data_IF_333236891231
#
_entry.id   IF_333236891231
#
_cell.length_a   1.000
_cell.length_b   1.000
_cell.length_c   1.000
_cell.angle_alpha   90.00
_cell.angle_beta   90.00
_cell.angle_gamma   90.00
#
_symmetry.space_group_name_H-M   'P 1'
#
loop_
_entity.id
_entity.type
_entity.pdbx_description
1 polymer ?
#
# COMPACT_ATOMS: atom_id res chain seq x y z
N UNK A 1 19.14 -5.65 8.09
CA UNK A 1 17.51 -5.50 7.58
C UNK A 1 16.98 -4.65 8.61
N UNK A 2 16.26 -3.77 8.48
CA UNK A 2 15.95 -2.34 9.30
C UNK A 2 14.03 -2.82 9.60
N UNK A 3 13.39 -2.58 11.19
CA UNK A 3 12.26 -2.85 10.97
C UNK A 3 11.77 -1.30 11.61
N UNK A 4 10.91 -0.61 11.38
CA UNK A 4 10.28 0.40 11.77
C UNK A 4 8.76 0.23 11.79
N UNK A 5 8.69 1.01 13.10
CA UNK A 5 7.12 1.08 13.54
C UNK A 5 6.44 2.21 13.49
N UNK A 6 5.75 2.58 12.94
CA UNK A 6 5.39 4.29 12.51
C UNK A 6 3.88 4.00 11.78
N UNK A 7 3.60 5.48 12.25
CA UNK A 7 1.83 5.57 11.04
C UNK A 7 2.16 6.13 9.86
N UNK A 8 1.54 5.44 8.71
CA UNK A 8 1.87 5.20 7.23
C UNK A 8 1.42 6.68 7.07
N UNK A 9 0.27 7.63 7.98
CA UNK A 9 0.61 8.73 7.05
C UNK A 9 1.75 9.99 7.47
N UNK A 10 2.73 9.22 8.39
CA UNK A 10 3.90 9.97 8.90
C UNK A 10 5.30 9.66 9.03
N UNK A 11 5.16 8.91 7.92
CA UNK A 11 6.31 7.68 7.63
C UNK A 11 7.79 8.73 7.86
N UNK A 12 8.90 8.45 8.49
CA UNK A 12 10.26 9.04 8.88
C UNK A 12 11.05 8.87 7.42
N UNK A 13 10.68 7.83 6.86
CA UNK A 13 11.73 7.61 5.67
C UNK A 13 11.76 9.55 4.06
N UNK A 14 12.77 9.35 3.93
CA UNK A 14 12.91 10.45 3.31
C UNK A 14 12.61 10.07 1.93
N UNK A 15 12.21 11.01 0.74
CA UNK A 15 10.96 10.77 -0.09
C UNK A 15 12.38 10.54 -1.30
N UNK A 16 11.60 9.16 -2.36
CA UNK A 16 12.45 8.98 -3.54
C UNK A 16 13.55 8.07 -2.92
N UNK A 17 12.87 7.25 -1.62
CA UNK A 17 14.57 6.45 -1.26
C UNK A 17 13.98 4.96 -1.25
N UNK A 18 12.75 4.84 -2.03
CA UNK A 18 12.86 3.43 -1.93
C UNK A 18 12.02 2.28 -3.36
N UNK A 19 12.62 1.49 -3.68
CA UNK A 19 12.85 0.77 -4.40
C UNK A 19 10.97 0.43 -5.24
N UNK A 20 10.33 -0.41 -4.22
CA UNK A 20 9.52 -1.16 -3.82
C UNK A 20 8.96 -0.74 -2.55
N UNK A 21 7.32 -0.49 -2.66
CA UNK A 21 6.74 -0.55 -1.48
C UNK A 21 5.24 -1.81 -1.83
N UNK A 22 5.26 -1.92 -0.84
CA UNK A 22 4.26 -2.92 -0.85
C UNK A 22 2.97 -2.99 0.57
N UNK A 23 1.75 -2.76 0.01
CA UNK A 23 0.60 -3.10 0.81
C UNK A 23 0.01 -4.09 1.30
N UNK A 24 0.24 -4.96 1.98
CA UNK A 24 -0.18 -6.47 2.12
C UNK A 24 -1.76 -6.36 3.28
N UNK A 25 -3.15 -6.15 2.89
CA UNK A 25 -4.40 -6.42 3.55
C UNK A 25 -4.14 -5.32 4.47
N UNK A 26 -3.86 -3.86 4.07
CA UNK A 26 -3.31 -2.97 4.90
C UNK A 26 -4.23 -1.51 4.77
N UNK A 27 -4.28 -1.33 3.48
CA UNK A 27 -5.02 0.06 3.33
C UNK A 27 -6.58 0.14 3.89
N UNK A 28 -7.10 -1.09 3.97
CA UNK A 28 -8.24 -1.00 4.56
C UNK A 28 -8.25 -0.44 5.97
N UNK A 29 -7.34 -0.37 6.63
CA UNK A 29 -7.24 0.20 7.73
C UNK A 29 -6.60 1.68 7.90
N UNK A 30 -7.06 2.34 7.07
CA UNK A 30 -6.81 3.96 6.92
C UNK A 30 -8.25 4.15 6.80
N UNK A 31 -8.49 5.72 7.21
CA UNK A 31 -9.44 6.15 7.12
C UNK A 31 -10.19 6.91 5.72
N UNK A 32 -8.37 7.11 4.90
CA UNK A 32 -8.48 7.55 3.61
C UNK A 32 -7.65 6.45 3.16
N UNK A 33 -7.50 5.62 2.44
CA UNK A 33 -6.83 4.40 1.73
C UNK A 33 -5.79 4.91 0.69
N UNK A 34 -6.36 6.03 -0.10
CA UNK A 34 -5.32 6.26 -1.17
C UNK A 34 -4.59 7.71 -0.63
N UNK A 35 -4.50 7.93 1.14
CA UNK A 35 -3.65 8.36 2.04
C UNK A 35 -2.31 7.86 1.90
N UNK A 36 -2.96 6.49 1.77
CA UNK A 36 -1.30 4.96 2.29
C UNK A 36 -0.83 5.42 0.86
N UNK A 37 -1.52 5.48 -0.25
CA UNK A 37 -0.72 5.53 -1.68
C UNK A 37 -0.29 6.39 -1.72
N UNK A 38 -0.51 7.98 -2.06
CA UNK A 38 0.11 8.60 -1.98
C UNK A 38 1.64 8.74 -0.89
N UNK A 39 1.36 8.57 0.08
CA UNK A 39 2.63 8.36 0.89
C UNK A 39 3.74 7.22 0.30
N UNK A 40 3.34 6.02 -0.50
CA UNK A 40 4.10 5.00 -1.19
C UNK A 40 4.77 6.05 -2.48
N UNK A 41 3.84 6.70 -2.78
CA UNK A 41 4.42 7.40 -3.99
C UNK A 41 5.38 8.53 -3.80
N UNK A 42 5.13 9.17 -2.65
CA UNK A 42 6.37 9.88 -1.88
C UNK A 42 7.49 9.14 -1.88
N UNK A 43 7.94 8.28 -1.23
CA UNK A 43 8.73 7.34 -0.75
C UNK A 43 9.70 6.69 -2.11
N UNK A 44 8.57 6.58 -3.00
CA UNK A 44 9.01 5.70 -4.37
C UNK A 44 9.98 6.42 -4.73
N UNK A 45 11.10 6.34 -5.77
CA UNK A 45 12.20 6.48 -6.37
C UNK A 45 11.18 6.36 -7.76
N UNK A 46 11.58 7.64 -8.70
CA UNK A 46 11.19 7.71 -10.56
C UNK A 46 11.08 6.20 -10.89
N UNK A 47 10.37 5.67 -11.49
CA UNK A 47 10.40 4.25 -11.97
C UNK A 47 10.14 3.16 -10.93
N UNK A 48 9.67 3.87 -9.74
CA UNK A 48 9.48 2.56 -8.31
C UNK A 48 8.01 1.57 -8.26
N UNK A 49 8.20 1.16 -8.02
CA UNK A 49 7.07 -0.09 -7.99
C UNK A 49 6.57 -0.52 -6.65
N UNK A 50 5.04 0.07 -6.51
CA UNK A 50 4.04 -0.47 -5.88
C UNK A 50 2.88 -1.76 -5.94
N UNK A 51 3.38 -2.61 -4.93
CA UNK A 51 2.32 -3.76 -4.95
C UNK A 51 1.35 -3.32 -3.87
N UNK A 52 -0.16 -3.84 -4.18
CA UNK A 52 -1.46 -3.75 -3.53
C UNK A 52 -1.97 -4.97 -3.67
N UNK A 53 -2.15 -5.94 -2.40
CA UNK A 53 -2.38 -6.77 -2.02
C UNK A 53 -3.80 -6.24 -0.85
N UNK A 54 -4.81 -6.63 -1.74
CA UNK A 54 -6.20 -6.02 -0.70
C UNK A 54 -7.25 -6.89 -0.74
N UNK A 55 -8.55 -7.00 -0.08
CA UNK A 55 -9.76 -7.44 -0.19
C UNK A 55 -10.37 -7.17 -1.15
N UNK A 56 -11.25 -7.81 -2.29
CA UNK A 56 -12.04 -7.47 -3.34
C UNK A 56 -13.47 -7.01 -2.24
N UNK A 57 -14.31 -5.85 -2.85
CA UNK A 57 -15.08 -5.39 -2.37
C UNK A 57 -16.38 -6.61 -2.24
N UNK A 58 -16.45 -6.92 -0.57
CA UNK A 58 -17.31 -8.13 -0.56
C UNK A 58 -18.20 -8.41 -1.43
N UNK A 59 -18.76 -9.16 -2.29
CA UNK A 59 -20.11 -9.31 -2.35
C UNK A 59 -20.66 -10.22 -1.77
N UNK A 60 -21.44 -9.85 -0.99
CA UNK A 60 -22.73 -10.49 0.31
C UNK A 60 -23.19 -11.57 0.17
N UNK A 61 -23.47 -12.21 -1.67
CA UNK A 61 -24.36 -13.15 -1.79
C UNK A 61 -23.15 -14.28 -2.60
N UNK A 62 -21.92 -14.12 -2.78
CA UNK A 62 -20.64 -14.94 -2.55
C UNK A 62 -20.25 -15.13 -1.41
N UNK A 63 -20.36 -16.09 -0.48
CA UNK A 63 -19.64 -16.16 0.67
C UNK A 63 -18.10 -16.48 0.68
N UNK A 64 -17.49 -16.21 -0.29
CA UNK A 64 -15.80 -15.95 -0.39
C UNK A 64 -15.22 -14.78 -0.37
N UNK A 65 -14.54 -14.42 0.86
CA UNK A 65 -13.20 -12.82 0.64
C UNK A 65 -12.54 -13.71 -0.44
N UNK A 66 -12.35 -12.82 -1.80
CA UNK A 66 -11.47 -12.90 -2.77
C UNK A 66 -10.37 -11.67 -2.99
N UNK A 67 -9.18 -12.19 -2.23
CA UNK A 67 -8.23 -11.30 -2.92
C UNK A 67 -7.90 -10.76 -3.87
N UNK A 68 -7.51 -9.39 -4.05
CA UNK A 68 -7.32 -9.25 -5.52
C UNK A 68 -5.87 -8.14 -5.12
N UNK A 69 -5.04 -8.78 -6.43
CA UNK A 69 -3.46 -8.27 -6.35
C UNK A 69 -3.60 -7.73 -7.08
N UNK A 70 -2.76 -6.20 -7.46
CA UNK A 70 -2.80 -5.03 -8.41
C UNK A 70 -1.43 -4.32 -8.54
N UNK A 71 -0.69 -4.34 -9.28
CA UNK A 71 0.98 -4.03 -9.42
C UNK A 71 1.01 -2.52 -10.32
N UNK A 72 1.71 -1.60 -10.11
CA UNK A 72 1.43 -0.44 -10.71
C UNK A 72 3.08 0.22 -10.20
N UNK A 73 3.66 0.88 -11.68
CA UNK A 73 5.11 1.75 -11.64
C UNK A 73 4.76 2.80 -11.54
N UNK A 74 5.92 3.27 -10.79
CA UNK A 74 5.50 5.22 -10.76
C UNK A 74 6.62 6.07 -11.15
#
# INVERSE_FOLDING_TARGET
>A
MTLLAEDVGSLSLEPQSVDVAVFSQSLHHLDDPFSGIRQAYRLLRPGGLLAVMELAAHDPTLGTGKTKAQVARF
#
